data_IF_950782512112
#
_entry.id   IF_950782512112
#
_cell.length_a   1.000
_cell.length_b   1.000
_cell.length_c   1.000
_cell.angle_alpha   90.00
_cell.angle_beta   90.00
_cell.angle_gamma   90.00
#
_symmetry.space_group_name_H-M   'P 1'
#
loop_
_entity.id
_entity.type
_entity.pdbx_description
1 polymer ?
#
# COMPACT_ATOMS: atom_id res chain seq x y z
N UNK A 1 11.90 -8.16 5.79
CA UNK A 1 13.13 -7.16 5.93
C UNK A 1 13.28 -6.02 7.04
N UNK A 2 14.01 -5.11 7.34
CA UNK A 2 14.49 -4.25 7.73
C UNK A 2 14.39 -3.42 6.60
N UNK A 3 13.96 -2.10 6.70
CA UNK A 3 13.63 -0.44 5.81
C UNK A 3 15.16 -0.85 4.72
N UNK A 4 16.36 -0.47 6.10
CA UNK A 4 17.77 -0.80 5.27
C UNK A 4 18.51 -1.74 4.50
N UNK A 5 17.71 -3.08 5.45
CA UNK A 5 18.12 -4.28 5.04
C UNK A 5 16.95 -4.48 3.05
N UNK A 6 16.27 -4.07 3.26
CA UNK A 6 15.32 -3.81 1.81
C UNK A 6 15.91 -2.76 0.94
N UNK A 7 16.48 -1.61 1.14
CA UNK A 7 17.12 -0.87 0.41
C UNK A 7 18.52 -1.51 0.09
N UNK A 8 19.66 -1.72 0.93
CA UNK A 8 20.56 -2.27 0.48
C UNK A 8 20.45 -3.22 -0.27
N UNK A 9 19.30 -4.43 -0.17
CA UNK A 9 19.35 -5.49 -1.32
C UNK A 9 18.58 -4.64 -2.54
N UNK A 10 18.12 -3.89 -2.66
CA UNK A 10 17.31 -3.42 -3.88
C UNK A 10 18.33 -2.98 -4.58
N UNK A 11 19.52 -2.19 -4.08
CA UNK A 11 20.66 -0.65 -4.54
C UNK A 11 21.45 -2.18 -5.17
N UNK A 12 21.37 -3.56 -5.23
CA UNK A 12 22.32 -4.68 -5.38
C UNK A 12 23.20 -5.05 -4.49
N UNK A 13 22.83 -4.18 -3.25
CA UNK A 13 24.21 -4.65 -1.75
C UNK A 13 25.44 -4.48 -2.25
N UNK A 14 26.69 -5.05 -1.99
CA UNK A 14 28.11 -5.29 -1.95
C UNK A 14 28.32 -5.22 -3.30
N UNK A 15 27.43 -5.87 -4.42
CA UNK A 15 27.80 -5.42 -5.92
C UNK A 15 26.92 -4.47 -6.67
N UNK A 16 26.32 -3.09 -5.99
CA UNK A 16 25.95 -2.38 -6.87
C UNK A 16 26.84 -1.84 -7.39
N UNK A 17 25.83 -1.34 -8.86
CA UNK A 17 26.36 -0.74 -9.96
C UNK A 17 25.86 1.26 -9.97
N UNK A 18 25.25 0.95 -8.89
CA UNK A 18 24.90 2.79 -8.22
C UNK A 18 23.92 3.23 -9.61
N UNK A 19 22.71 1.70 -10.22
CA UNK A 19 21.65 2.37 -10.88
C UNK A 19 20.84 2.96 -10.06
N UNK A 20 19.88 4.01 -10.97
CA UNK A 20 18.54 4.58 -11.07
C UNK A 20 18.08 3.65 -10.00
N UNK A 21 17.70 2.59 -10.46
CA UNK A 21 16.50 1.68 -10.39
C UNK A 21 17.28 0.23 -9.82
N UNK A 22 16.14 -0.55 -9.12
CA UNK A 22 17.02 -1.66 -8.90
C UNK A 22 16.98 -2.84 -10.01
N UNK A 23 18.32 -2.98 -10.44
CA UNK A 23 18.95 -3.95 -11.87
C UNK A 23 18.97 -3.09 -13.11
N UNK A 24 18.75 -1.57 -12.89
CA UNK A 24 19.54 -0.67 -14.19
C UNK A 24 18.89 0.79 -14.27
N UNK A 25 19.06 0.93 -15.63
CA UNK A 25 19.09 2.82 -15.43
C UNK A 25 17.13 3.24 -16.22
N UNK A 26 16.91 1.68 -16.97
CA UNK A 26 16.49 1.85 -17.91
C UNK A 26 14.70 0.95 -17.46
N UNK A 27 13.80 1.67 -16.12
CA UNK A 27 12.40 1.55 -15.99
C UNK A 27 11.75 0.29 -16.28
N UNK A 28 11.74 0.53 -17.55
CA UNK A 28 10.44 0.00 -17.99
C UNK A 28 11.19 -1.41 -18.66
N UNK A 29 12.70 -1.73 -18.17
CA UNK A 29 13.43 -3.04 -18.66
C UNK A 29 13.68 -4.09 -17.07
N UNK A 30 13.06 -2.84 -16.08
CA UNK A 30 13.38 -3.37 -14.75
C UNK A 30 11.88 -3.65 -13.92
N UNK A 31 11.03 -2.74 -14.14
CA UNK A 31 10.15 -2.61 -13.39
C UNK A 31 8.89 -2.78 -14.13
N UNK A 32 7.56 -2.77 -13.23
CA UNK A 32 6.32 -2.69 -14.00
C UNK A 32 5.78 -1.89 -13.06
N UNK A 33 5.64 -0.58 -13.74
CA UNK A 33 4.53 0.13 -13.00
C UNK A 33 3.54 1.41 -13.87
N UNK A 34 3.49 2.22 -13.75
CA UNK A 34 2.13 3.34 -14.74
C UNK A 34 2.09 2.94 -15.92
N UNK A 35 3.21 3.03 -16.27
CA UNK A 35 2.73 3.41 -18.38
C UNK A 35 3.41 2.01 -18.59
N UNK A 36 3.86 0.90 -18.40
CA UNK A 36 3.60 -0.46 -18.66
C UNK A 36 2.49 -1.29 -18.40
N UNK A 37 2.22 -1.16 -17.10
CA UNK A 37 0.79 -1.95 -16.20
C UNK A 37 -0.47 -1.02 -15.95
N UNK A 38 0.00 0.23 -14.92
CA UNK A 38 -0.91 0.70 -14.60
C UNK A 38 -2.26 1.81 -15.34
N UNK A 39 -1.68 2.18 -16.73
CA UNK A 39 -2.30 2.99 -17.60
C UNK A 39 -2.68 1.96 -18.18
N UNK A 40 -2.40 0.84 -18.68
CA UNK A 40 -3.18 -0.28 -19.19
C UNK A 40 -4.57 -0.03 -19.09
N UNK A 41 -5.73 -0.53 -19.54
CA UNK A 41 -7.16 -0.45 -19.42
C UNK A 41 -7.24 -1.62 -18.43
N UNK A 42 -8.35 -1.95 -17.72
CA UNK A 42 -8.65 -3.48 -17.22
C UNK A 42 -8.76 -4.21 -18.53
N UNK A 43 -9.20 -4.17 -19.82
CA UNK A 43 -9.38 -5.35 -20.64
C UNK A 43 -7.76 -5.86 -21.23
N UNK A 44 -6.54 -4.67 -20.98
CA UNK A 44 -5.13 -5.31 -21.53
C UNK A 44 -4.91 -6.48 -20.87
N UNK A 45 -3.91 -7.26 -21.09
CA UNK A 45 -3.79 -8.50 -20.45
C UNK A 45 -2.16 -8.26 -19.43
N UNK A 46 -1.71 -6.96 -20.18
CA UNK A 46 -0.84 -6.37 -19.24
C UNK A 46 -1.52 -5.32 -18.31
N UNK A 47 -2.33 -5.21 -17.93
CA UNK A 47 -3.08 -4.92 -16.76
C UNK A 47 -3.07 -5.18 -15.40
N UNK A 48 -2.57 -4.31 -14.71
CA UNK A 48 -2.12 -4.81 -12.77
C UNK A 48 -1.18 -5.25 -12.68
N UNK A 49 -0.79 -6.38 -11.69
CA UNK A 49 0.60 -6.96 -11.33
C UNK A 49 0.92 -8.53 -12.01
N UNK A 50 2.23 -7.96 -12.08
CA UNK A 50 2.72 -9.45 -13.00
C UNK A 50 3.35 -10.51 -12.73
N UNK A 51 3.57 -11.80 -13.15
CA UNK A 51 4.51 -12.82 -12.66
C UNK A 51 5.55 -12.23 -12.07
N UNK A 52 6.08 -12.68 -11.21
CA UNK A 52 7.38 -12.18 -10.68
C UNK A 52 8.34 -12.52 -11.52
N UNK A 53 10.15 -12.24 -11.47
CA UNK A 53 11.00 -12.41 -12.18
C UNK A 53 10.85 -12.14 -13.84
N UNK A 54 9.60 -11.00 -14.13
CA UNK A 54 9.67 -11.32 -15.90
C UNK A 54 10.24 -9.77 -16.29
N UNK A 55 11.22 -8.99 -15.34
CA UNK A 55 11.82 -8.07 -15.78
C UNK A 55 13.31 -7.97 -15.41
N UNK A 56 14.45 -7.65 -15.60
CA UNK A 56 15.52 -7.93 -15.25
C UNK A 56 15.84 -7.78 -13.56
N UNK A 57 16.58 -9.02 -12.92
CA UNK A 57 17.06 -8.52 -11.96
C UNK A 57 18.50 -7.42 -11.25
N UNK A 58 18.69 -6.90 -9.99
CA UNK A 58 19.63 -6.83 -9.53
C UNK A 58 20.51 -7.35 -9.72
N UNK A 59 21.52 -6.79 -8.90
CA UNK A 59 23.12 -7.37 -9.22
C UNK A 59 23.47 -8.25 -8.07
N UNK A 60 22.31 -8.55 -7.33
CA UNK A 60 21.97 -10.04 -6.45
C UNK A 60 21.37 -11.11 -6.83
N UNK A 61 20.50 -10.98 -7.81
CA UNK A 61 19.58 -12.04 -8.63
C UNK A 61 18.30 -11.12 -7.67
N UNK A 62 17.96 -10.52 -7.32
CA UNK A 62 16.87 -10.11 -6.98
C UNK A 62 15.84 -9.49 -7.79
N UNK A 63 14.25 -9.96 -8.20
CA UNK A 63 13.59 -9.28 -8.95
C UNK A 63 12.53 -8.27 -8.17
N UNK A 64 12.14 -7.23 -9.52
CA UNK A 64 10.85 -6.76 -8.71
C UNK A 64 10.70 -5.57 -7.67
N UNK A 65 11.91 -5.59 -7.24
CA UNK A 65 12.39 -4.30 -6.22
C UNK A 65 12.10 -3.07 -6.85
N UNK A 66 11.97 -2.65 -7.97
CA UNK A 66 10.99 -1.92 -8.69
C UNK A 66 9.63 -2.09 -9.46
N UNK A 67 8.99 -1.55 -8.85
CA UNK A 67 7.36 -1.68 -9.49
C UNK A 67 6.90 -2.96 -9.46
N UNK A 68 5.77 -3.33 -9.57
CA UNK A 68 5.01 -4.84 -9.22
C UNK A 68 3.86 -3.98 -8.18
N UNK A 69 4.69 -4.96 -6.64
CA UNK A 69 4.02 -4.29 -5.32
C UNK A 69 4.66 -3.69 -5.03
N UNK A 70 4.08 -3.13 -3.85
CA UNK A 70 4.38 -2.41 -2.62
C UNK A 70 4.92 -3.72 -1.54
N UNK A 71 6.23 -3.30 -1.12
CA UNK A 71 6.63 -4.60 -0.10
C UNK A 71 6.85 -4.34 1.34
N UNK A 72 6.14 -5.04 2.19
CA UNK A 72 6.49 -4.42 3.60
C UNK A 72 7.69 -4.48 4.07
N UNK A 73 8.32 -3.50 4.76
CA UNK A 73 9.05 -3.54 5.75
C UNK A 73 8.93 -3.61 7.48
N UNK A 74 9.60 -4.33 8.10
CA UNK A 74 9.28 -4.43 9.47
C UNK A 74 9.20 -3.11 10.33
N UNK A 75 10.07 -1.93 9.94
CA UNK A 75 10.57 -0.81 10.26
C UNK A 75 8.92 -0.16 10.76
N UNK A 76 8.76 0.65 11.81
CA UNK A 76 7.77 1.39 11.92
C UNK A 76 7.70 2.76 10.95
N UNK A 77 7.21 3.60 10.83
CA UNK A 77 7.57 4.80 9.69
C UNK A 77 7.53 6.03 10.46
N UNK A 78 8.47 6.91 10.19
CA UNK A 78 8.96 8.22 11.16
C UNK A 78 9.68 9.23 10.46
N UNK A 79 8.65 10.14 9.97
CA UNK A 79 9.10 11.74 9.32
C UNK A 79 10.55 12.10 10.37
N UNK A 80 11.44 11.29 11.50
CA UNK A 80 12.54 11.77 12.22
C UNK A 80 13.63 11.19 11.70
N UNK A 81 14.73 11.38 11.99
CA UNK A 81 15.99 10.96 11.65
C UNK A 81 15.81 9.04 12.55
N UNK A 82 16.06 8.15 11.50
CA UNK A 82 15.97 6.81 11.64
C UNK A 82 16.82 6.27 12.36
N UNK A 83 16.93 5.06 14.01
CA UNK A 83 17.48 4.33 14.34
C UNK A 83 17.69 3.20 12.92
N UNK A 84 18.62 2.52 12.68
CA UNK A 84 18.70 1.36 11.85
C UNK A 84 17.64 0.39 11.72
N UNK A 85 16.47 0.28 12.60
CA UNK A 85 15.70 -0.45 12.50
C UNK A 85 14.03 0.18 12.91
N UNK A 86 14.44 1.27 12.60
CA UNK A 86 13.32 2.58 12.88
C UNK A 86 13.17 3.13 14.09
N UNK A 87 11.83 3.34 14.49
CA UNK A 87 11.43 3.84 16.25
C UNK A 87 10.27 2.60 16.53
N UNK A 88 10.56 2.20 18.07
CA UNK A 88 10.53 0.83 18.61
C UNK A 88 8.68 1.03 18.55
N UNK A 89 8.21 2.19 17.95
CA UNK A 89 6.40 2.08 17.67
C UNK A 89 6.41 3.07 16.77
N UNK A 90 4.87 2.80 16.12
CA UNK A 90 4.52 4.05 15.18
C UNK A 90 3.24 3.47 14.61
N UNK A 91 2.62 3.92 13.99
CA UNK A 91 0.83 4.02 13.58
C UNK A 91 0.75 3.13 11.95
N UNK A 92 2.14 3.43 11.89
CA UNK A 92 2.17 2.61 10.06
C UNK A 92 3.61 2.38 10.21
N UNK A 93 3.42 0.98 9.27
CA UNK A 93 4.77 0.42 9.00
C UNK A 93 5.63 1.00 7.62
N UNK A 94 6.81 0.44 7.22
CA UNK A 94 6.88 1.57 5.80
C UNK A 94 7.19 0.35 4.98
N UNK A 95 6.20 0.37 3.70
CA UNK A 95 6.41 -0.03 2.43
C UNK A 95 7.79 0.53 1.27
N UNK A 96 8.20 -0.22 0.77
CA UNK A 96 9.32 -0.37 -0.37
C UNK A 96 8.97 -0.59 -1.71
N UNK A 97 9.65 -0.28 -2.62
CA UNK A 97 10.05 -0.60 -4.07
C UNK A 97 9.00 -0.17 -5.23
N UNK A 98 7.28 0.24 -4.74
CA UNK A 98 6.30 1.18 -5.62
C UNK A 98 5.54 -0.29 -5.75
N UNK A 99 4.70 0.43 -7.19
CA UNK A 99 3.74 -0.84 -7.59
C UNK A 99 3.52 -0.52 -8.93
N UNK A 100 2.89 -1.33 -9.73
CA UNK A 100 2.15 -1.16 -11.24
C UNK A 100 1.12 -0.29 -11.45
N UNK A 101 0.66 0.72 -10.89
CA UNK A 101 -0.11 1.40 -11.02
C UNK A 101 0.80 3.14 -10.42
N UNK A 102 1.92 2.85 -9.67
CA UNK A 102 2.77 4.34 -8.97
C UNK A 102 4.02 4.49 -10.54
N UNK A 103 3.84 6.28 -10.34
CA UNK A 103 4.47 6.69 -11.35
C UNK A 103 6.23 6.38 -10.99
N UNK A 104 6.96 7.21 -12.29
CA UNK A 104 8.95 6.92 -12.32
C UNK A 104 9.13 7.15 -10.46
N UNK A 105 8.73 8.20 -9.72
CA UNK A 105 9.50 8.17 -8.64
C UNK A 105 9.01 7.57 -7.92
N UNK A 106 7.38 6.68 -8.21
CA UNK A 106 7.26 6.09 -6.37
C UNK A 106 7.88 4.10 -6.66
N UNK A 107 9.05 3.98 -7.66
CA UNK A 107 9.71 3.07 -7.94
C UNK A 107 10.99 3.01 -7.63
N UNK A 108 11.46 3.93 -7.12
CA UNK A 108 13.06 4.25 -6.92
C UNK A 108 13.19 3.67 -5.40
N UNK A 109 14.58 2.83 -5.20
CA UNK A 109 14.79 2.06 -4.19
C UNK A 109 14.80 3.36 -3.16
N UNK A 110 15.16 4.43 -3.73
CA UNK A 110 15.35 5.38 -2.29
C UNK A 110 13.89 6.08 -1.66
N UNK A 111 13.00 5.46 -2.51
CA UNK A 111 11.81 6.01 -2.20
C UNK A 111 11.10 4.99 -1.41
N UNK A 112 10.33 5.90 0.19
CA UNK A 112 9.71 5.44 1.03
C UNK A 112 8.41 5.35 0.53
N UNK A 113 6.91 4.80 0.69
CA UNK A 113 5.66 5.08 1.12
C UNK A 113 5.59 4.99 2.32
N UNK A 114 4.40 5.92 2.73
CA UNK A 114 4.21 4.95 4.04
C UNK A 114 3.02 4.66 3.83
N UNK A 115 2.65 3.25 4.47
CA UNK A 115 1.94 2.49 4.77
C UNK A 115 0.74 2.87 5.50
N UNK A 116 -0.30 3.13 4.56
CA UNK A 116 -1.65 3.60 5.87
C UNK A 116 -2.00 2.61 6.38
N UNK A 117 -1.45 2.16 7.54
CA UNK A 117 -2.17 1.13 7.99
C UNK A 117 -3.33 1.98 8.18
N UNK A 118 -4.77 1.46 7.89
CA UNK A 118 -5.82 1.27 8.45
C UNK A 118 -6.13 -0.01 9.35
N UNK A 119 -5.61 -0.09 10.26
CA UNK A 119 -6.07 -0.58 10.99
C UNK A 119 -6.56 -0.17 12.02
N UNK A 120 -7.77 -0.34 11.66
CA UNK A 120 -8.93 0.24 12.49
C UNK A 120 -9.17 -0.57 13.49
N UNK A 121 -8.31 -0.29 14.49
CA UNK A 121 -9.26 -0.98 15.85
C UNK A 121 -10.74 0.17 16.35
N UNK A 122 -11.38 -0.51 16.02
CA UNK A 122 -12.57 -0.07 16.83
C UNK A 122 -13.22 -0.79 17.73
N UNK A 123 -13.51 0.27 18.85
CA UNK A 123 -13.61 0.47 20.63
C UNK A 123 -15.16 0.64 20.72
N UNK A 124 -15.66 -0.68 20.90
CA UNK A 124 -17.52 0.08 21.26
C UNK A 124 -17.41 0.54 22.68
N UNK A 125 -18.67 0.92 22.80
CA UNK A 125 -18.98 2.08 24.36
C UNK A 125 -18.54 0.82 25.40
N UNK A 126 -17.89 -0.38 25.68
CA UNK A 126 -18.04 -0.95 26.61
C UNK A 126 -16.23 -1.65 26.79
N UNK A 127 -15.41 -1.23 25.77
CA UNK A 127 -14.25 -1.21 25.49
C UNK A 127 -13.32 -2.25 24.66
N UNK A 128 -14.54 -3.11 23.96
CA UNK A 128 -13.72 -4.28 23.38
C UNK A 128 -13.39 -3.85 22.00
N UNK A 129 -12.55 -3.83 21.79
CA UNK A 129 -11.56 -3.80 20.50
C UNK A 129 -11.61 -5.29 19.32
N UNK A 130 -11.79 -4.55 17.90
CA UNK A 130 -12.44 -5.44 17.02
C UNK A 130 -11.27 -4.98 15.86
N UNK A 131 -10.77 -6.08 15.75
CA UNK A 131 -9.69 -6.09 14.37
C UNK A 131 -9.94 -5.91 13.40
N UNK A 132 -10.34 -4.64 12.20
CA UNK A 132 -10.89 -4.35 11.17
C UNK A 132 -9.54 -4.66 10.02
N UNK A 133 -9.62 -5.64 9.57
CA UNK A 133 -8.41 -5.63 8.33
C UNK A 133 -9.10 -5.04 7.28
N UNK A 134 -8.81 -3.80 7.27
CA UNK A 134 -9.17 -3.02 5.77
C UNK A 134 -7.42 -3.54 4.92
N UNK A 135 -7.85 -3.97 3.96
CA UNK A 135 -6.84 -4.50 2.53
C UNK A 135 -6.93 -3.45 2.26
N UNK A 136 -5.62 -2.53 1.68
CA UNK A 136 -5.27 -1.69 0.93
C UNK A 136 -6.51 -0.88 0.38
N UNK A 137 -6.39 0.70 1.09
CA UNK A 137 -7.24 1.81 0.63
C UNK A 137 -6.49 2.16 -0.62
N UNK A 138 -5.43 1.98 -1.18
CA UNK A 138 -4.83 2.95 -2.31
C UNK A 138 -5.08 2.45 -3.98
N UNK A 139 -6.08 1.13 -4.03
CA UNK A 139 -6.61 0.79 -5.03
C UNK A 139 -7.79 1.12 -5.29
N UNK A 140 -8.82 1.44 -4.28
CA UNK A 140 -10.42 1.81 -4.86
C UNK A 140 -10.29 3.07 -4.92
N UNK A 141 -9.35 3.93 -4.27
CA UNK A 141 -9.28 5.63 -4.50
C UNK A 141 -8.57 5.82 -6.12
N UNK A 142 -7.85 5.05 -6.68
CA UNK A 142 -7.76 4.71 -7.90
C UNK A 142 -8.54 4.52 -8.91
N UNK A 143 -9.50 3.57 -8.94
CA UNK A 143 -10.39 3.05 -9.71
C UNK A 143 -11.71 4.22 -9.73
N UNK A 144 -11.90 5.13 -9.35
CA UNK A 144 -13.07 5.88 -9.04
C UNK A 144 -12.60 7.11 -8.69
N UNK A 145 -12.38 8.69 -9.86
CA UNK A 145 -12.15 9.60 -9.28
C UNK A 145 -12.74 10.27 -7.94
N UNK A 146 -11.50 10.75 -7.22
CA UNK A 146 -11.41 11.04 -5.88
C UNK A 146 -12.67 11.60 -4.75
N UNK A 147 -13.74 11.34 -5.20
CA UNK A 147 -14.88 11.57 -4.78
C UNK A 147 -15.45 10.08 -4.56
N UNK A 148 -15.40 9.22 -5.46
CA UNK A 148 -16.22 8.10 -5.47
C UNK A 148 -15.58 6.71 -5.01
N UNK A 149 -14.20 7.13 -5.42
CA UNK A 149 -13.30 6.47 -4.72
C UNK A 149 -12.97 6.37 -3.04
N UNK A 150 -13.41 7.32 -2.63
CA UNK A 150 -13.95 7.53 -0.91
C UNK A 150 -15.40 6.46 -0.80
N UNK A 151 -16.07 7.19 -1.62
CA UNK A 151 -17.74 6.48 -1.21
C UNK A 151 -17.14 5.02 -1.57
N UNK A 152 -17.01 4.21 -1.97
CA UNK A 152 -16.67 2.67 -2.26
C UNK A 152 -15.36 2.16 -0.69
N UNK A 153 -14.73 3.09 -0.28
CA UNK A 153 -14.05 2.57 0.44
C UNK A 153 -14.08 2.89 1.88
N UNK A 154 -15.61 3.40 1.87
CA UNK A 154 -16.16 3.90 3.12
C UNK A 154 -17.73 3.08 3.28
N UNK A 155 -18.46 2.41 1.96
CA UNK A 155 -19.22 1.82 2.11
C UNK A 155 -18.31 0.00 2.54
N UNK A 156 -17.07 -0.58 1.98
CA UNK A 156 -16.79 -1.45 2.29
C UNK A 156 -16.13 -1.71 4.03
N UNK A 157 -15.71 -0.38 4.23
CA UNK A 157 -15.46 -0.09 5.27
C UNK A 157 -16.88 -0.69 6.60
N UNK A 158 -17.14 0.07 6.40
CA UNK A 158 -19.39 -0.13 6.82
C UNK A 158 -19.23 -1.55 7.00
N UNK A 159 -19.70 -1.75 5.45
CA UNK A 159 -19.67 -3.50 5.75
C UNK A 159 -18.84 -4.17 6.41
N UNK A 160 -17.92 -4.14 6.18
CA UNK A 160 -16.29 -5.04 7.72
C UNK A 160 -17.17 -4.62 8.49
N UNK A 161 -17.25 -3.53 9.20
CA UNK A 161 -17.59 -2.83 10.51
C UNK A 161 -18.99 -3.73 10.86
N UNK A 162 -19.81 -3.73 10.40
CA UNK A 162 -21.34 -4.85 10.49
C UNK A 162 -20.55 -5.73 11.13
N UNK A 163 -20.35 -6.55 10.13
CA UNK A 163 -20.36 -8.20 9.75
C UNK A 163 -19.44 -8.53 11.01
N UNK A 164 -18.44 -7.40 11.31
CA UNK A 164 -17.54 -7.43 12.78
C UNK A 164 -18.17 -7.29 14.09
N UNK A 165 -19.50 -7.28 14.15
CA UNK A 165 -20.54 -6.99 14.87
C UNK A 165 -20.87 -5.91 15.40
N UNK A 166 -20.14 -4.44 15.09
CA UNK A 166 -19.92 -3.09 16.12
C UNK A 166 -21.70 -2.39 15.74
N UNK A 167 -21.98 -1.61 16.86
CA UNK A 167 -22.92 -0.96 16.68
C UNK A 167 -22.80 0.03 15.66
N UNK A 168 -24.08 0.47 15.20
CA UNK A 168 -24.31 1.45 14.03
C UNK A 168 -24.02 2.45 14.48
N UNK A 169 -24.02 3.48 15.83
CA UNK A 169 -23.63 4.55 16.82
C UNK A 169 -22.13 4.68 16.75
N UNK A 170 -21.87 3.38 16.89
CA UNK A 170 -20.17 3.98 17.06
C UNK A 170 -19.82 3.52 15.77
N UNK A 171 -20.18 3.04 14.50
CA UNK A 171 -19.58 3.08 12.92
C UNK A 171 -19.72 4.22 12.83
N UNK A 172 -20.92 5.19 13.20
CA UNK A 172 -21.36 6.54 12.36
C UNK A 172 -20.23 7.40 13.22
N UNK A 173 -19.56 7.15 14.35
CA UNK A 173 -18.54 8.21 15.10
C UNK A 173 -17.47 7.99 14.93
N UNK A 174 -17.43 6.62 14.49
CA UNK A 174 -15.64 6.33 14.11
C UNK A 174 -15.19 7.09 12.47
N UNK A 175 -16.43 6.81 12.19
CA UNK A 175 -16.37 7.66 10.70
C UNK A 175 -16.27 8.83 10.15
N UNK A 176 -16.88 9.39 11.20
CA UNK A 176 -17.60 11.12 11.33
C UNK A 176 -18.80 11.16 10.51
N UNK A 177 -19.83 10.06 9.87
CA UNK A 177 -21.09 9.91 9.64
C UNK A 177 -22.64 9.98 10.77
N UNK A 178 -23.21 10.30 10.18
CA UNK A 178 -24.45 10.39 10.40
C UNK A 178 -25.02 8.74 10.90
N UNK A 179 -25.55 7.99 11.91
CA UNK A 179 -26.43 6.89 11.48
C UNK A 179 -26.85 6.65 10.28
N UNK A 180 -27.84 8.08 9.41
CA UNK A 180 -28.49 7.72 8.54
C UNK A 180 -27.47 7.29 7.40
N UNK A 181 -26.40 8.41 7.28
CA UNK A 181 -25.17 7.70 6.52
C UNK A 181 -24.82 6.68 6.38
N UNK A 182 -24.73 5.61 7.53
CA UNK A 182 -23.89 4.40 7.70
C UNK A 182 -25.31 3.59 7.05
N UNK A 183 -26.80 3.75 7.34
CA UNK A 183 -27.22 2.87 6.85
C UNK A 183 -28.00 3.20 5.64
N UNK A 184 -27.97 4.57 4.69
CA UNK A 184 -27.80 4.63 3.16
C UNK A 184 -26.60 3.73 2.50
N UNK A 185 -25.42 3.41 3.11
CA UNK A 185 -24.05 2.88 2.54
C UNK A 185 -24.22 1.71 2.88
N UNK A 186 -25.10 0.72 3.89
CA UNK A 186 -24.92 -0.40 4.34
C UNK A 186 -26.34 -0.96 3.28
N UNK A 187 -27.03 -0.31 2.72
CA UNK A 187 -28.20 -0.71 2.00
C UNK A 187 -28.17 -0.82 0.86
N UNK A 188 -26.46 0.03 0.60
CA UNK A 188 -26.57 0.05 -0.90
C UNK A 188 -24.93 -1.19 -1.12
N UNK A 189 -24.55 -1.76 -0.09
CA UNK A 189 -23.41 -2.33 -0.48
C UNK A 189 -23.71 -4.30 -0.18
#
# INVERSE_FOLDING_TARGET
PTEAEWEFAARGGTKSRHYKFAGGNTLGSVAWYAENAGYKGESSPDFGTHPVARKAANELGLYDMSGNVWEWCWDWYSDKAKPPCGPASGSCRVIRGGNWSGGVDHVMPSIEAKSVRLNVYAEDSDGRQYDIKIQNATETAMKEGRREGKRIVQAESVGRMLRAGLPIEDIAKYLGMTVEEVEKVSASA
#
